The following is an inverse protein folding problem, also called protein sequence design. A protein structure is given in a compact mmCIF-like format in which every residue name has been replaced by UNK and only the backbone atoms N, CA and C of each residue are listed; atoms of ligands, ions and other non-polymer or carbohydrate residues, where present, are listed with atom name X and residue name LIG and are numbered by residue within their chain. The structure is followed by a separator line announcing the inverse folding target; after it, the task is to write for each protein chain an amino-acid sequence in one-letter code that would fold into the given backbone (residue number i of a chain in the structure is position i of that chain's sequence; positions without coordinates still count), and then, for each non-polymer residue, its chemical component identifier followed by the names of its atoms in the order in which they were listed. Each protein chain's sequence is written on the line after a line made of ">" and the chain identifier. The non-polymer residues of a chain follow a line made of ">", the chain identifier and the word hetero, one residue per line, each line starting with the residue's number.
data_IF_531794245511
#
_entry.id   IF_531794245511
#
_cell.length_a   1.000
_cell.length_b   1.000
_cell.length_c   1.000
_cell.angle_alpha   90.00
_cell.angle_beta   90.00
_cell.angle_gamma   90.00
#
_symmetry.space_group_name_H-M   'P 1'
#
loop_
_entity.id
_entity.type
_entity.pdbx_description
1 polymer ?
#
# COMPACT_ATOMS: atom_id res chain seq x y z
N UNK A 1 -14.05 9.99 14.62
CA UNK A 1 -14.17 10.84 15.59
C UNK A 1 -12.82 11.54 15.09
N UNK A 2 -13.36 12.98 15.02
CA UNK A 2 -12.27 14.21 14.76
C UNK A 2 -12.00 15.19 15.60
N UNK A 3 -11.00 15.42 16.35
CA UNK A 3 -10.26 16.36 17.06
C UNK A 3 -9.64 17.48 16.35
N UNK A 4 -9.04 18.62 17.27
CA UNK A 4 -8.84 19.74 16.59
C UNK A 4 -7.37 19.24 17.81
N UNK A 5 -6.08 19.50 16.46
CA UNK A 5 -4.64 19.06 17.00
C UNK A 5 -4.41 20.47 17.15
N UNK A 6 -3.25 20.67 18.35
CA UNK A 6 -2.51 21.80 18.09
C UNK A 6 -1.56 21.67 16.98
N UNK A 7 -0.92 22.62 16.59
CA UNK A 7 0.24 23.08 15.69
C UNK A 7 0.81 23.73 16.55
N UNK A 8 2.18 23.37 16.45
CA UNK A 8 3.47 24.38 16.80
C UNK A 8 5.24 24.10 16.49
N UNK A 9 5.89 25.22 16.48
CA UNK A 9 7.09 24.92 15.91
C UNK A 9 8.48 23.94 17.06
N UNK A 10 8.39 23.32 16.48
CA UNK A 10 10.06 22.85 17.04
C UNK A 10 10.98 22.86 16.18
N UNK A 11 12.20 23.78 16.44
CA UNK A 11 13.34 24.72 16.05
C UNK A 11 12.65 25.22 14.16
N UNK A 12 13.18 24.62 13.56
CA UNK A 12 12.93 25.05 11.87
C UNK A 12 11.71 23.86 10.89
N UNK A 13 11.41 23.30 12.37
CA UNK A 13 9.98 22.26 11.54
C UNK A 13 8.68 22.48 12.59
N UNK A 14 7.60 21.88 11.53
CA UNK A 14 6.70 22.24 12.28
C UNK A 14 5.70 20.98 12.58
N UNK A 15 5.23 20.89 14.47
CA UNK A 15 5.09 19.40 14.69
C UNK A 15 3.06 19.65 14.91
N UNK A 16 2.77 18.78 15.17
CA UNK A 16 1.81 18.33 15.60
C UNK A 16 1.29 17.89 17.07
N UNK A 17 0.55 18.54 18.28
CA UNK A 17 0.48 17.76 19.14
C UNK A 17 -0.74 16.53 19.05
N UNK A 18 -0.73 15.61 18.95
CA UNK A 18 -1.62 14.37 18.90
C UNK A 18 -1.95 14.28 20.59
N UNK A 19 -3.41 14.47 20.78
CA UNK A 19 -4.48 14.05 21.64
C UNK A 19 -4.39 12.46 22.43
N UNK A 20 -4.04 12.83 22.97
CA UNK A 20 -4.14 10.62 23.87
C UNK A 20 -4.74 10.02 23.30
N UNK A 21 -5.98 10.13 22.67
CA UNK A 21 -6.80 8.74 22.18
C UNK A 21 -5.98 8.47 20.47
N UNK A 22 -5.01 9.14 20.40
CA UNK A 22 -4.66 9.45 18.92
C UNK A 22 -3.15 9.15 18.99
N UNK A 23 -2.72 8.00 20.25
CA UNK A 23 -1.30 8.21 20.86
C UNK A 23 -0.82 7.16 19.66
N UNK A 24 0.83 7.05 19.42
CA UNK A 24 0.84 5.57 18.63
C UNK A 24 1.89 4.91 19.54
N UNK A 25 1.93 3.75 19.41
CA UNK A 25 2.86 2.78 20.64
C UNK A 25 3.59 2.69 19.68
N UNK A 26 4.62 3.44 19.32
CA UNK A 26 5.75 3.24 18.55
C UNK A 26 6.47 4.77 18.39
N UNK A 27 8.06 4.54 18.02
CA UNK A 27 8.84 5.68 17.94
C UNK A 27 8.88 6.40 16.75
N UNK A 28 8.68 5.73 16.26
CA UNK A 28 8.51 6.36 14.49
C UNK A 28 7.83 5.66 13.69
N UNK A 29 7.38 6.62 12.48
CA UNK A 29 5.67 6.75 11.95
C UNK A 29 6.08 6.92 10.23
N UNK A 30 5.70 6.51 9.60
CA UNK A 30 5.64 7.28 8.30
C UNK A 30 4.48 8.23 7.71
N UNK A 31 4.95 9.15 7.53
CA UNK A 31 3.89 10.30 7.27
C UNK A 31 4.09 10.46 5.62
N UNK A 32 2.63 10.13 5.09
CA UNK A 32 2.31 10.45 4.16
C UNK A 32 1.32 11.35 3.37
N UNK A 33 1.78 12.45 2.46
CA UNK A 33 1.11 13.49 2.09
C UNK A 33 0.02 12.98 0.77
N UNK A 34 -1.24 13.01 0.70
CA UNK A 34 -2.55 12.72 -0.50
C UNK A 34 -2.02 14.37 -1.10
N UNK A 35 -2.76 13.56 -2.49
CA UNK A 35 -2.84 14.87 -3.49
C UNK A 35 -3.75 15.49 -3.35
N UNK A 36 -4.79 15.45 -2.35
CA UNK A 36 -5.73 16.39 -2.59
C UNK A 36 -5.46 17.44 -1.10
N UNK A 37 -4.04 17.13 -0.54
CA UNK A 37 -3.20 17.39 0.83
C UNK A 37 -3.04 17.08 1.95
N UNK A 38 -3.98 15.89 2.32
CA UNK A 38 -4.30 15.71 3.67
C UNK A 38 -2.69 14.84 3.76
N UNK A 39 -2.82 14.76 5.44
CA UNK A 39 -1.51 14.23 5.83
C UNK A 39 -1.92 12.62 6.43
N UNK A 40 -1.74 11.51 5.81
CA UNK A 40 -1.76 10.31 7.34
C UNK A 40 -0.45 9.78 7.56
N UNK A 41 -1.12 9.89 8.65
CA UNK A 41 0.18 8.94 9.85
C UNK A 41 -0.02 7.78 9.85
N UNK A 42 0.95 6.68 9.89
CA UNK A 42 0.77 5.46 10.38
C UNK A 42 2.05 4.90 10.53
N UNK A 43 1.79 3.40 10.98
CA UNK A 43 3.13 2.44 11.75
C UNK A 43 3.17 1.84 10.53
N UNK A 44 2.78 1.58 9.76
CA UNK A 44 2.88 0.61 8.41
C UNK A 44 3.16 1.46 7.36
N UNK A 45 4.66 1.15 6.17
CA UNK A 45 4.55 1.28 5.26
C UNK A 45 3.80 1.37 4.21
N UNK A 46 2.92 2.18 2.91
CA UNK A 46 2.87 2.10 2.29
C UNK A 46 2.94 0.83 1.18
N UNK A 47 3.94 0.64 0.76
CA UNK A 47 4.30 -1.10 0.38
C UNK A 47 3.72 -2.28 1.40
N UNK A 48 3.50 -2.13 2.75
CA UNK A 48 3.53 -3.30 3.77
C UNK A 48 1.62 -3.35 3.68
N UNK A 49 1.45 -1.97 3.88
CA UNK A 49 -0.68 -2.06 3.30
C UNK A 49 -1.13 -2.75 2.61
N UNK A 50 0.08 -2.63 1.05
CA UNK A 50 -0.71 -3.22 -0.15
C UNK A 50 -0.61 -4.57 -0.06
N UNK A 51 0.42 -4.96 0.30
CA UNK A 51 0.68 -7.03 0.44
C UNK A 51 -0.38 -7.40 0.45
N UNK A 52 -0.76 -6.73 2.25
CA UNK A 52 -1.36 -7.62 3.37
C UNK A 52 -2.63 -7.85 2.69
N UNK A 53 -3.22 -6.79 2.26
CA UNK A 53 -4.59 -6.93 1.92
C UNK A 53 -4.56 -7.98 0.47
N UNK A 54 -3.63 -8.31 -0.60
CA UNK A 54 -3.14 -9.24 -1.36
C UNK A 54 -2.99 -10.29 -0.76
N UNK A 55 -2.46 -10.53 0.69
CA UNK A 55 -2.10 -11.79 1.03
C UNK A 55 -3.56 -12.27 1.70
N UNK A 56 -4.22 -11.36 2.41
CA UNK A 56 -5.65 -11.42 2.46
C UNK A 56 -6.59 -12.19 1.77
N UNK A 57 -6.41 -11.54 0.50
CA UNK A 57 -7.60 -12.61 -0.25
C UNK A 57 -6.84 -13.44 -1.20
N UNK A 58 -6.11 -13.98 -1.14
CA UNK A 58 -5.44 -15.34 -1.71
C UNK A 58 -6.10 -16.41 -1.37
N UNK A 59 -6.70 -16.44 -0.13
CA UNK A 59 -7.19 -17.99 -0.10
C UNK A 59 -8.95 -18.16 -0.49
N UNK A 60 -9.63 -16.52 -0.82
CA UNK A 60 -10.58 -16.67 -1.36
C UNK A 60 -10.91 -16.86 -2.59
N UNK A 61 -9.31 -16.59 -3.35
CA UNK A 61 -9.51 -17.45 -5.00
C UNK A 61 -9.34 -18.40 -5.09
N UNK A 62 -10.65 -19.08 -5.73
CA UNK A 62 -10.17 -20.39 -6.40
C UNK A 62 -9.75 -20.35 -7.37
N UNK A 63 -8.72 -21.00 -7.38
CA UNK A 63 -7.89 -21.43 -8.61
C UNK A 63 -8.11 -22.80 -9.35
N UNK A 64 -7.96 -23.04 -11.08
CA UNK A 64 -8.04 -24.05 -11.68
C UNK A 64 -7.22 -25.05 -10.59
N UNK A 65 -7.26 -26.60 -10.70
CA UNK A 65 -5.80 -27.69 -10.20
C UNK A 65 -5.07 -27.28 -10.95
N UNK A 66 -4.89 -26.79 -12.45
CA UNK A 66 -4.04 -26.84 -13.74
C UNK A 66 -3.24 -25.39 -13.36
N UNK A 67 -3.47 -24.44 -12.56
CA UNK A 67 -3.18 -23.12 -12.53
C UNK A 67 -1.81 -23.14 -12.15
N UNK A 68 -0.97 -22.44 -13.46
CA UNK A 68 0.54 -22.08 -13.09
C UNK A 68 1.41 -23.99 -13.08
N UNK A 69 0.70 -24.42 -13.33
CA UNK A 69 1.60 -26.25 -13.32
C UNK A 69 2.43 -26.16 -14.58
N UNK A 70 3.33 -27.22 -14.40
CA UNK A 70 4.16 -27.22 -15.16
C UNK A 70 3.32 -27.62 -16.90
N UNK A 71 2.41 -28.34 -17.24
CA UNK A 71 1.86 -27.97 -18.36
C UNK A 71 1.18 -26.77 -18.82
N UNK A 72 0.59 -26.08 -18.18
CA UNK A 72 0.14 -24.84 -18.05
C UNK A 72 1.25 -24.20 -18.92
N UNK A 73 2.59 -23.81 -18.39
CA UNK A 73 3.56 -22.85 -18.08
C UNK A 73 4.30 -23.27 -19.16
N UNK A 74 4.03 -24.60 -20.06
CA UNK A 74 4.66 -24.74 -21.10
C UNK A 74 4.73 -24.24 -22.62
N UNK A 75 4.33 -22.53 -22.26
CA UNK A 75 4.48 -21.50 -23.66
C UNK A 75 5.22 -22.07 -24.33
N UNK A 76 4.61 -22.66 -25.69
CA UNK A 76 6.02 -22.16 -27.03
C UNK A 76 6.29 -20.58 -27.42
N UNK A 77 7.68 -20.58 -27.90
CA UNK A 77 8.09 -19.53 -28.32
C UNK A 77 7.02 -18.85 -29.19
N UNK A 78 5.58 -17.43 -29.22
CA UNK A 78 5.42 -17.18 -30.23
C UNK A 78 5.94 -16.43 -31.01
N UNK A 79 6.40 -16.65 -32.71
CA UNK A 79 6.46 -15.34 -33.53
C UNK A 79 5.47 -14.76 -33.32
N UNK A 80 4.86 -13.47 -32.77
CA UNK A 80 3.88 -12.30 -33.50
C UNK A 80 4.54 -11.54 -33.68
N UNK A 81 4.06 -10.83 -35.09
CA UNK A 81 4.49 -9.73 -35.53
C UNK A 81 3.52 -8.74 -34.76
N UNK A 82 4.28 -7.60 -34.10
CA UNK A 82 2.74 -6.61 -33.21
C UNK A 82 2.22 -5.98 -34.52
N UNK A 83 2.99 -5.70 -35.51
CA UNK A 83 2.78 -4.61 -36.78
C UNK A 83 1.90 -5.35 -38.09
N UNK A 84 1.88 -6.88 -37.55
CA UNK A 84 0.86 -7.71 -39.07
C UNK A 84 -0.59 -6.72 -38.32
N UNK A 85 -0.39 -5.95 -40.37
CA UNK A 85 -2.10 -5.75 -40.38
C UNK A 85 -2.03 -4.11 -40.25
N UNK A 86 -0.91 -3.43 -39.91
CA UNK A 86 -1.01 -1.67 -39.81
C UNK A 86 -0.13 -1.73 -40.94
#
# INVERSE_FOLDING_TARGET
>A
MEKIARLFRNGRNQAVRLPVEFEFDATQIYVFKEENGDITLSTRSRSQQNWQKVFELLPTIQCDEDFLSEKERKQEVATRDPFEGF
#
